data_IF_295298487127
#
_entry.id   IF_295298487127
#
_cell.length_a   1.000
_cell.length_b   1.000
_cell.length_c   1.000
_cell.angle_alpha   90.00
_cell.angle_beta   90.00
_cell.angle_gamma   90.00
#
_symmetry.space_group_name_H-M   'P 1'
#
loop_
_entity.id
_entity.type
_entity.pdbx_description
1 polymer ?
#
# COMPACT_ATOMS: atom_id res chain seq x y z
N UNK A 1 -6.15 14.04 80.16
CA UNK A 1 -7.10 13.57 78.79
C UNK A 1 -7.69 14.95 78.14
N UNK A 2 -6.65 15.01 76.90
CA UNK A 2 -7.31 15.97 76.14
C UNK A 2 -7.15 15.44 74.69
N UNK A 3 -8.90 15.15 74.42
CA UNK A 3 -9.14 14.43 73.07
C UNK A 3 -8.70 15.56 72.16
N UNK A 4 -7.72 15.52 71.25
CA UNK A 4 -7.61 15.87 70.14
C UNK A 4 -8.47 15.66 68.61
N UNK A 5 -9.45 16.92 68.38
CA UNK A 5 -10.49 16.89 67.12
C UNK A 5 -10.01 16.52 66.19
N UNK A 6 -9.81 15.55 65.64
CA UNK A 6 -9.44 14.83 64.26
C UNK A 6 -10.76 15.94 63.37
N UNK A 7 -9.61 16.95 62.45
CA UNK A 7 -10.40 17.82 61.43
C UNK A 7 -10.41 16.68 60.12
N UNK A 8 -11.81 16.59 59.76
CA UNK A 8 -11.75 15.77 58.26
C UNK A 8 -11.43 16.79 57.45
N UNK A 9 -10.47 16.62 56.70
CA UNK A 9 -10.50 18.01 55.34
C UNK A 9 -11.64 16.93 54.29
N UNK A 10 -12.76 17.77 54.32
CA UNK A 10 -13.49 17.68 52.92
C UNK A 10 -13.12 18.49 52.09
N UNK A 11 -12.60 17.58 50.84
CA UNK A 11 -11.98 17.49 49.70
C UNK A 11 -13.50 19.16 49.14
N UNK A 12 -12.80 20.47 48.74
CA UNK A 12 -14.12 20.84 48.20
C UNK A 12 -14.17 20.22 46.68
N UNK A 13 -15.48 20.04 46.39
CA UNK A 13 -16.34 19.61 45.49
C UNK A 13 -15.77 20.90 44.33
N UNK A 14 -15.23 20.69 43.29
CA UNK A 14 -14.67 21.39 41.94
C UNK A 14 -15.63 22.61 41.39
N UNK A 15 -15.23 23.68 42.20
CA UNK A 15 -15.77 24.89 41.81
C UNK A 15 -15.68 25.26 40.23
N UNK A 16 -16.13 25.41 39.81
CA UNK A 16 -16.21 25.97 38.28
C UNK A 16 -15.38 27.24 38.41
N UNK A 17 -14.47 27.58 38.23
CA UNK A 17 -13.42 29.11 38.03
C UNK A 17 -14.39 30.07 37.40
N UNK A 18 -14.07 31.03 38.28
CA UNK A 18 -14.98 32.28 37.38
C UNK A 18 -14.17 32.83 35.99
N UNK A 19 -14.93 32.25 34.73
CA UNK A 19 -13.95 32.44 33.68
C UNK A 19 -14.48 31.06 32.48
N UNK A 20 -14.65 30.33 33.68
CA UNK A 20 -14.81 28.93 32.25
C UNK A 20 -16.09 28.81 31.69
N UNK A 21 -17.12 29.49 31.99
CA UNK A 21 -18.06 29.36 30.73
C UNK A 21 -18.21 31.22 30.05
N UNK A 22 -18.38 30.55 28.84
CA UNK A 22 -18.48 32.23 27.52
C UNK A 22 -20.02 31.79 27.34
N UNK A 23 -20.81 32.38 27.53
CA UNK A 23 -22.65 32.28 27.08
C UNK A 23 -23.09 31.09 27.71
N UNK A 24 -23.28 30.70 29.21
CA UNK A 24 -23.73 29.93 29.60
C UNK A 24 -22.68 28.23 29.26
N UNK A 25 -21.94 27.96 28.41
CA UNK A 25 -21.49 26.91 27.90
C UNK A 25 -19.78 27.04 28.46
N UNK A 26 -19.22 25.66 29.10
CA UNK A 26 -18.11 25.34 29.51
C UNK A 26 -17.15 25.51 28.04
N UNK A 27 -15.97 26.34 28.49
CA UNK A 27 -14.59 26.91 27.48
C UNK A 27 -14.67 25.13 26.60
N UNK A 28 -14.47 25.31 25.39
CA UNK A 28 -13.59 24.23 24.30
C UNK A 28 -15.44 23.52 24.05
N UNK A 29 -16.36 23.57 24.33
CA UNK A 29 -17.19 22.85 23.96
C UNK A 29 -18.08 23.21 22.75
N UNK A 30 -18.09 24.44 22.21
CA UNK A 30 -18.58 24.36 20.34
C UNK A 30 -17.22 25.34 19.78
N UNK A 31 -17.48 24.83 18.55
CA UNK A 31 -16.61 25.94 18.02
C UNK A 31 -15.22 25.05 17.52
N UNK A 32 -14.40 25.61 16.86
CA UNK A 32 -12.99 24.63 16.00
C UNK A 32 -12.46 23.89 17.43
N UNK A 33 -12.55 24.26 18.55
CA UNK A 33 -11.68 23.84 19.38
C UNK A 33 -12.60 22.55 20.05
N UNK A 34 -13.92 21.96 20.22
CA UNK A 34 -15.03 21.15 20.44
C UNK A 34 -14.39 20.39 19.03
N UNK A 35 -13.62 20.40 17.49
CA UNK A 35 -13.66 19.66 16.30
C UNK A 35 -12.70 18.97 16.16
N UNK A 36 -11.27 19.01 17.46
CA UNK A 36 -10.49 18.03 17.89
C UNK A 36 -9.90 17.48 18.68
N UNK A 37 -9.68 16.53 18.88
CA UNK A 37 -9.23 15.52 19.96
C UNK A 37 -8.12 14.99 20.05
N UNK A 38 -7.16 14.97 21.33
CA UNK A 38 -5.64 15.17 21.51
C UNK A 38 -5.81 13.78 21.38
N UNK A 39 -4.45 12.68 20.89
CA UNK A 39 -4.08 11.40 21.04
C UNK A 39 -4.18 11.01 21.83
N UNK A 40 -3.91 11.68 23.08
CA UNK A 40 -4.55 10.61 24.72
C UNK A 40 -5.84 10.62 24.74
N UNK A 41 -6.91 11.54 24.14
CA UNK A 41 -7.92 10.76 24.44
C UNK A 41 -8.55 10.59 23.52
N UNK A 42 -7.94 10.19 22.18
CA UNK A 42 -8.60 9.15 21.25
C UNK A 42 -8.28 7.92 21.78
N UNK A 43 -6.92 7.68 22.11
CA UNK A 43 -6.67 6.24 22.54
C UNK A 43 -7.92 5.90 23.71
N UNK A 44 -8.10 6.74 24.42
CA UNK A 44 -9.11 6.63 26.07
C UNK A 44 -10.15 6.19 25.52
N UNK A 45 -10.85 6.82 24.42
CA UNK A 45 -12.24 6.82 23.48
C UNK A 45 -12.13 5.46 22.80
N UNK A 46 -11.00 4.74 22.31
CA UNK A 46 -11.58 3.49 21.28
C UNK A 46 -10.90 2.21 22.15
N UNK A 47 -10.12 2.55 23.61
CA UNK A 47 -9.76 1.99 24.60
C UNK A 47 -8.57 0.87 23.87
N UNK A 48 -7.58 0.99 23.04
CA UNK A 48 -6.65 0.54 22.32
C UNK A 48 -5.22 0.64 22.39
N UNK A 49 -4.35 0.05 22.94
CA UNK A 49 -2.96 0.63 23.11
C UNK A 49 -2.19 1.33 21.90
N UNK A 50 -1.42 2.29 22.17
CA UNK A 50 -0.67 3.36 21.32
C UNK A 50 -0.40 2.49 19.56
N UNK A 51 0.39 1.51 19.67
CA UNK A 51 0.55 1.00 18.43
C UNK A 51 -0.67 0.28 17.76
N UNK A 52 -1.75 -0.39 18.29
CA UNK A 52 -2.93 -0.73 17.58
C UNK A 52 -3.87 0.67 17.37
N UNK A 53 -3.90 1.69 17.42
CA UNK A 53 -4.18 3.13 17.42
C UNK A 53 -3.51 3.47 15.91
N UNK A 54 -1.86 3.59 16.10
CA UNK A 54 -1.54 4.33 14.80
C UNK A 54 -1.31 2.87 13.59
N UNK A 55 -1.41 1.75 14.03
CA UNK A 55 -1.94 0.93 12.92
C UNK A 55 -3.63 1.32 12.29
N UNK A 56 -4.22 1.19 12.80
CA UNK A 56 -5.70 1.84 12.65
C UNK A 56 -5.69 3.12 12.30
N UNK A 57 -5.11 3.33 12.27
CA UNK A 57 -5.09 5.23 11.39
C UNK A 57 -4.57 5.04 10.05
N UNK A 58 -3.09 4.47 10.53
CA UNK A 58 -2.21 4.46 8.72
C UNK A 58 -3.13 3.55 7.53
N UNK A 59 -4.30 2.20 8.27
CA UNK A 59 -4.96 1.88 7.64
C UNK A 59 -5.78 2.40 7.23
N UNK A 60 -6.43 3.42 7.95
CA UNK A 60 -7.83 3.81 7.31
C UNK A 60 -7.19 5.20 7.10
N UNK A 61 -6.05 5.85 6.21
CA UNK A 61 -5.62 6.99 5.92
C UNK A 61 -6.32 8.01 7.13
N UNK A 62 -6.18 8.11 8.50
CA UNK A 62 -6.38 9.00 9.15
C UNK A 62 -5.17 9.77 9.70
N UNK A 63 -5.38 11.18 9.24
CA UNK A 63 -3.83 11.71 9.76
C UNK A 63 -4.06 12.63 10.81
N UNK A 64 -2.87 13.04 11.72
CA UNK A 64 -2.92 13.91 12.42
C UNK A 64 -3.05 15.45 11.87
N UNK A 65 -3.76 16.35 12.47
CA UNK A 65 -4.21 18.03 12.03
C UNK A 65 -3.67 18.98 13.11
N UNK A 66 -3.12 19.61 12.61
CA UNK A 66 -2.61 20.96 13.20
C UNK A 66 -3.73 22.06 12.97
N UNK A 67 -4.81 22.13 14.09
CA UNK A 67 -5.71 23.03 14.26
C UNK A 67 -5.10 24.56 14.74
N UNK A 68 -6.03 25.10 14.17
CA UNK A 68 -5.24 26.85 15.02
C UNK A 68 -5.64 27.10 16.28
N UNK A 69 -6.66 26.25 16.62
CA UNK A 69 -7.25 26.92 18.26
C UNK A 69 -7.20 25.33 18.82
N UNK A 70 -5.59 25.25 19.62
CA UNK A 70 -5.81 24.47 20.42
C UNK A 70 -5.87 24.25 22.09
N UNK A 71 -6.56 23.47 22.26
CA UNK A 71 -7.21 23.44 23.44
C UNK A 71 -7.22 23.31 24.82
N UNK A 72 -5.78 21.85 24.23
CA UNK A 72 -5.08 21.45 25.03
C UNK A 72 -3.17 21.94 24.97
N UNK A 73 -3.39 22.71 24.79
CA UNK A 73 -1.39 22.93 24.26
C UNK A 73 -1.09 22.82 22.88
N UNK A 74 0.32 23.44 22.88
CA UNK A 74 0.87 23.21 21.03
C UNK A 74 1.43 21.84 21.04
N UNK A 75 2.03 21.30 22.13
CA UNK A 75 2.97 19.79 22.20
C UNK A 75 2.24 18.70 21.52
N UNK A 76 0.83 18.61 21.13
CA UNK A 76 0.14 18.03 21.28
C UNK A 76 -0.35 17.19 19.89
N UNK A 77 -0.79 16.24 19.45
CA UNK A 77 -0.77 15.68 18.46
C UNK A 77 -2.34 15.95 18.68
N UNK A 78 -2.96 16.20 17.54
CA UNK A 78 -4.97 16.43 17.50
C UNK A 78 -5.22 15.60 16.09
N UNK A 79 -6.42 15.07 16.42
CA UNK A 79 -7.10 14.31 15.45
C UNK A 79 -8.19 15.04 15.49
N UNK A 80 -8.71 14.83 14.19
CA UNK A 80 -10.94 15.46 14.03
C UNK A 80 -11.21 14.36 14.78
N UNK A 81 -12.60 14.86 15.57
CA UNK A 81 -13.34 14.21 16.51
C UNK A 81 -14.22 13.38 15.61
N UNK A 82 -14.53 13.88 14.60
CA UNK A 82 -15.39 12.79 13.76
C UNK A 82 -14.80 11.72 13.21
N UNK A 83 -13.06 11.85 12.70
CA UNK A 83 -12.38 10.57 12.23
C UNK A 83 -12.71 9.29 13.31
N UNK A 84 -12.26 10.03 14.32
CA UNK A 84 -12.12 9.09 15.80
C UNK A 84 -13.77 8.82 16.27
N UNK A 85 -14.81 9.14 15.71
CA UNK A 85 -15.73 8.69 16.28
C UNK A 85 -16.11 7.77 15.23
N UNK A 86 -15.60 7.51 13.76
CA UNK A 86 -16.26 6.99 12.58
C UNK A 86 -14.80 5.35 12.94
N UNK A 87 -13.84 5.96 13.15
CA UNK A 87 -12.77 4.67 13.89
C UNK A 87 -13.44 3.86 14.94
N UNK A 88 -14.32 4.29 15.85
CA UNK A 88 -14.66 3.45 16.51
C UNK A 88 -16.17 1.92 16.22
N UNK A 89 -16.63 3.11 14.72
CA UNK A 89 -17.52 1.67 14.02
C UNK A 89 -16.36 0.89 13.23
N UNK A 90 -15.23 0.58 13.32
CA UNK A 90 -14.54 0.05 12.29
C UNK A 90 -14.82 -1.61 12.82
N UNK A 91 -14.53 -2.53 11.69
CA UNK A 91 -14.92 -3.87 11.93
C UNK A 91 -13.22 -4.41 12.58
N UNK A 92 -11.98 -4.23 11.58
CA UNK A 92 -10.86 -4.00 12.19
C UNK A 92 -10.52 -3.88 14.04
N UNK A 93 -11.58 -2.94 14.43
CA UNK A 93 -11.36 -2.43 16.01
C UNK A 93 -11.57 -4.03 16.67
N UNK A 94 -12.66 -4.36 15.93
CA UNK A 94 -13.33 -5.91 16.58
C UNK A 94 -12.06 -6.89 16.87
N UNK A 95 -11.59 -7.28 15.32
CA UNK A 95 -10.47 -7.99 15.10
C UNK A 95 -9.06 -7.65 16.26
N UNK A 96 -8.96 -6.25 16.22
CA UNK A 96 -7.94 -6.17 17.42
C UNK A 96 -8.32 -6.49 18.59
N UNK A 97 -9.66 -6.55 19.23
CA UNK A 97 -9.67 -7.20 20.39
C UNK A 97 -9.94 -8.72 20.57
N UNK A 98 -10.21 -9.59 19.72
CA UNK A 98 -10.33 -10.81 19.23
C UNK A 98 -8.57 -11.47 19.58
N UNK A 99 -7.83 -10.66 18.86
CA UNK A 99 -6.20 -10.99 18.54
C UNK A 99 -5.96 -10.48 20.39
N UNK A 100 -6.07 -9.09 20.90
CA UNK A 100 -5.39 -9.29 22.23
C UNK A 100 -6.06 -10.55 23.07
N UNK A 101 -7.33 -10.38 22.93
CA UNK A 101 -7.65 -11.52 23.59
C UNK A 101 -7.01 -13.12 23.58
N UNK A 102 -6.84 -13.59 22.30
CA UNK A 102 -6.29 -14.79 21.47
C UNK A 102 -4.87 -14.30 22.41
N UNK A 103 -4.02 -13.97 22.01
CA UNK A 103 -2.55 -13.46 22.71
C UNK A 103 -2.59 -13.51 24.28
N UNK A 104 -3.55 -13.26 25.05
CA UNK A 104 -3.57 -13.41 26.55
C UNK A 104 -3.49 -14.90 26.45
N UNK A 105 -4.36 -15.82 26.21
CA UNK A 105 -4.90 -17.29 26.13
C UNK A 105 -3.83 -17.61 25.73
N UNK A 106 -3.14 -17.64 24.84
CA UNK A 106 -1.89 -17.75 24.75
C UNK A 106 -0.59 -18.15 25.78
N UNK A 107 -0.51 -17.01 25.69
CA UNK A 107 0.26 -16.23 26.92
C UNK A 107 0.28 -17.18 27.84
N UNK A 108 -1.14 -17.44 28.76
CA UNK A 108 -1.42 -18.49 29.82
C UNK A 108 -1.10 -19.86 29.32
N UNK A 109 -1.17 -20.41 28.39
CA UNK A 109 -0.94 -21.41 27.94
C UNK A 109 0.59 -22.02 28.13
N UNK A 110 1.31 -21.12 27.55
CA UNK A 110 2.87 -20.75 27.54
C UNK A 110 3.67 -20.80 28.88
N UNK A 111 3.02 -20.17 30.12
CA UNK A 111 3.19 -20.14 31.01
C UNK A 111 2.75 -21.06 31.90
N UNK A 112 1.90 -21.84 31.28
CA UNK A 112 1.75 -23.17 31.98
C UNK A 112 2.14 -24.48 31.67
N UNK A 113 3.55 -24.19 30.77
CA UNK A 113 4.18 -24.80 29.67
C UNK A 113 2.99 -26.28 29.44
N UNK A 114 1.88 -25.71 29.10
CA UNK A 114 0.85 -26.64 27.94
C UNK A 114 1.44 -26.14 26.56
N UNK A 115 2.24 -26.41 25.90
CA UNK A 115 3.00 -26.67 24.62
C UNK A 115 2.30 -26.98 23.48
N UNK A 116 1.86 -28.31 23.43
CA UNK A 116 0.86 -29.16 22.53
C UNK A 116 -0.34 -28.31 22.24
N UNK A 117 -0.59 -27.77 23.63
CA UNK A 117 -2.22 -26.75 23.60
C UNK A 117 -2.10 -25.70 22.99
N UNK A 118 -0.87 -24.91 22.91
CA UNK A 118 -0.48 -23.70 22.73
C UNK A 118 -0.13 -24.03 21.10
N UNK A 119 0.36 -24.69 20.69
CA UNK A 119 0.61 -24.33 19.31
C UNK A 119 -1.24 -24.96 18.25
N UNK A 120 -1.83 -26.11 19.05
CA UNK A 120 -3.04 -26.27 18.25
C UNK A 120 -3.80 -24.82 18.54
N UNK A 121 -3.58 -24.46 19.65
CA UNK A 121 -4.32 -22.82 19.47
C UNK A 121 -3.66 -22.02 18.67
N UNK A 122 -2.39 -21.86 18.19
CA UNK A 122 -1.69 -21.04 17.39
C UNK A 122 -2.61 -21.16 16.15
N UNK A 123 -2.87 -22.59 15.46
CA UNK A 123 -3.73 -22.62 14.33
C UNK A 123 -4.90 -21.91 14.15
N UNK A 124 -5.51 -21.26 15.47
CA UNK A 124 -6.63 -20.83 15.30
C UNK A 124 -6.36 -19.39 15.72
N UNK A 125 -5.41 -18.42 15.23
CA UNK A 125 -4.96 -17.29 15.51
C UNK A 125 -6.20 -16.56 14.62
N UNK A 126 -6.94 -15.40 14.92
CA UNK A 126 -7.62 -14.55 14.17
C UNK A 126 -6.80 -13.69 13.24
N UNK A 127 -7.20 -13.95 12.04
CA UNK A 127 -6.88 -13.47 11.03
C UNK A 127 -7.65 -12.20 10.36
N UNK A 128 -7.56 -10.50 9.99
CA UNK A 128 -8.31 -10.28 9.57
C UNK A 128 -8.05 -9.71 8.14
N UNK A 129 -9.15 -9.21 7.61
CA UNK A 129 -8.62 -9.00 6.24
C UNK A 129 -8.98 -7.31 5.82
N UNK A 130 -7.98 -6.95 4.32
CA UNK A 130 -7.90 -5.35 4.43
C UNK A 130 -8.86 -4.82 3.30
N UNK A 131 -9.70 -5.58 2.46
CA UNK A 131 -10.49 -6.13 1.06
C UNK A 131 -11.48 -4.90 1.30
N UNK A 132 -12.24 -4.67 2.54
CA UNK A 132 -13.14 -3.56 2.67
C UNK A 132 -12.41 -2.25 3.16
N UNK A 133 -11.30 -2.06 3.70
CA UNK A 133 -10.76 -0.69 3.77
C UNK A 133 -10.40 -0.13 1.84
N UNK A 134 -9.43 -1.07 1.18
CA UNK A 134 -9.20 -0.39 -0.43
C UNK A 134 -10.22 -0.05 -0.70
N UNK A 135 -11.45 -0.88 -0.72
CA UNK A 135 -12.83 -0.47 -1.29
C UNK A 135 -13.15 1.07 -0.89
N UNK A 136 -13.07 0.68 0.27
CA UNK A 136 -13.90 2.69 0.84
C UNK A 136 -12.98 3.74 0.61
N UNK A 137 -11.31 3.36 0.53
CA UNK A 137 -10.29 4.32 0.32
C UNK A 137 -10.51 4.88 -1.19
N UNK A 138 -10.76 3.46 -2.02
CA UNK A 138 -10.69 3.87 -3.67
C UNK A 138 -11.90 3.35 -4.10
N UNK A 139 -13.19 4.26 -3.95
CA UNK A 139 -14.32 3.94 -4.95
C UNK A 139 -14.28 3.50 -6.46
N UNK A 140 -13.46 4.39 -7.42
CA UNK A 140 -12.95 4.11 -8.42
C UNK A 140 -11.68 2.85 -8.34
N UNK A 141 -11.65 2.05 -9.75
CA UNK A 141 -10.24 1.81 -10.20
C UNK A 141 -9.08 2.79 -10.33
N UNK A 142 -9.58 3.81 -11.03
CA UNK A 142 -8.64 5.14 -11.16
C UNK A 142 -8.15 5.85 -10.43
N UNK A 143 -9.05 5.91 -9.04
CA UNK A 143 -7.75 6.64 -7.83
C UNK A 143 -7.20 5.39 -7.27
N UNK A 144 -7.59 3.94 -7.31
CA UNK A 144 -6.32 3.45 -7.00
C UNK A 144 -5.26 3.28 -7.83
N UNK A 145 -5.33 3.40 -9.23
CA UNK A 145 -3.89 3.58 -9.54
C UNK A 145 -3.24 4.92 -9.69
N UNK A 146 -4.13 5.86 -9.40
CA UNK A 146 -3.00 7.57 -8.91
C UNK A 146 -2.22 6.91 -7.75
N UNK A 147 -2.65 6.32 -7.00
CA UNK A 147 -2.01 6.17 -5.50
C UNK A 147 -0.89 5.49 -5.80
N UNK A 148 -0.98 4.22 -7.03
CA UNK A 148 -0.36 3.28 -7.02
C UNK A 148 1.45 3.39 -6.82
N UNK A 149 1.96 4.93 -7.22
CA UNK A 149 3.00 5.03 -7.18
C UNK A 149 3.94 4.86 -6.11
N UNK A 150 3.39 5.40 -4.74
CA UNK A 150 3.69 5.04 -3.33
C UNK A 150 4.10 3.68 -2.91
N UNK A 151 2.70 2.91 -3.58
CA UNK A 151 2.74 1.38 -3.12
C UNK A 151 3.90 0.78 -3.83
N UNK A 152 3.89 0.80 -5.50
CA UNK A 152 4.72 0.20 -5.61
C UNK A 152 6.54 0.27 -5.43
N UNK A 153 6.74 1.87 -5.06
CA UNK A 153 7.80 2.12 -4.18
C UNK A 153 8.03 1.29 -2.98
N UNK A 154 7.19 1.27 -2.76
CA UNK A 154 7.64 0.31 -1.00
C UNK A 154 7.74 -1.02 -1.31
N UNK A 155 7.45 -1.85 -2.32
CA UNK A 155 7.62 -2.82 -2.89
C UNK A 155 8.84 -3.29 -3.29
N UNK A 156 9.33 -2.25 -4.24
CA UNK A 156 10.74 -2.53 -4.67
C UNK A 156 11.45 -2.09 -3.44
N UNK A 157 11.60 -1.04 -2.73
CA UNK A 157 12.11 -1.01 -1.33
C UNK A 157 12.28 -2.62 -0.64
N UNK A 158 11.15 -3.04 -0.06
CA UNK A 158 11.11 -3.85 0.72
C UNK A 158 11.69 -5.48 -0.11
N UNK A 159 11.47 -5.68 -0.95
CA UNK A 159 12.45 -6.41 -2.02
C UNK A 159 14.01 -6.32 -2.04
N UNK A 160 14.50 -4.92 -1.88
CA UNK A 160 15.87 -4.48 -1.97
C UNK A 160 16.28 -5.23 -0.45
N UNK A 161 15.42 -5.24 0.76
CA UNK A 161 15.76 -5.49 2.22
C UNK A 161 15.78 -6.62 2.35
N UNK A 162 17.08 -7.03 3.53
CA UNK A 162 16.92 -8.51 3.90
C UNK A 162 16.10 -8.63 4.90
N UNK A 163 15.81 -9.83 5.51
CA UNK A 163 15.40 -9.75 6.58
C UNK A 163 16.15 -9.77 7.68
N UNK A 164 15.39 -8.50 8.79
CA UNK A 164 16.39 -8.66 9.86
C UNK A 164 15.54 -8.81 11.40
N UNK A 165 15.87 -9.76 12.13
CA UNK A 165 15.15 -9.77 13.39
C UNK A 165 15.11 -9.18 14.24
N UNK A 166 16.31 -8.58 14.47
CA UNK A 166 16.24 -6.84 15.46
C UNK A 166 15.16 -6.21 15.09
N UNK A 167 15.02 -6.03 13.76
CA UNK A 167 13.93 -4.81 13.58
C UNK A 167 12.11 -5.51 13.17
N UNK A 168 12.33 -6.91 13.75
CA UNK A 168 10.92 -7.59 13.70
C UNK A 168 10.79 -7.30 11.82
N UNK A 169 11.43 -7.67 10.80
CA UNK A 169 10.68 -7.60 10.01
C UNK A 169 10.92 -9.10 9.14
N UNK A 170 9.66 -9.55 8.67
CA UNK A 170 9.00 -11.06 8.47
C UNK A 170 9.47 -11.04 7.37
N UNK A 171 10.14 -12.45 6.74
CA UNK A 171 10.12 -12.80 5.69
C UNK A 171 8.88 -13.53 4.83
N UNK A 172 8.10 -13.71 5.08
CA UNK A 172 6.82 -13.51 5.13
C UNK A 172 6.29 -12.45 4.39
N UNK A 173 6.64 -11.27 4.80
CA UNK A 173 6.15 -9.85 4.04
C UNK A 173 7.00 -9.40 2.95
N UNK A 174 8.42 -9.66 3.01
CA UNK A 174 9.58 -9.54 1.82
C UNK A 174 9.03 -10.33 0.56
N UNK A 175 8.85 -11.29 0.79
CA UNK A 175 8.59 -12.44 -0.26
C UNK A 175 7.31 -11.96 -1.02
N UNK A 176 6.35 -12.12 -0.05
CA UNK A 176 5.40 -11.45 -0.77
C UNK A 176 5.13 -10.04 -1.74
N UNK A 177 5.55 -9.29 -0.88
CA UNK A 177 6.06 -7.87 -1.08
C UNK A 177 6.86 -8.23 -3.23
N UNK A 178 7.92 -8.60 -2.68
CA UNK A 178 8.88 -9.46 -3.98
C UNK A 178 8.18 -9.81 -5.29
N UNK A 179 7.22 -10.65 -4.75
CA UNK A 179 6.37 -11.61 -5.90
C UNK A 179 5.21 -10.53 -6.53
N UNK A 180 4.30 -9.22 -5.70
CA UNK A 180 3.73 -8.63 -6.35
C UNK A 180 4.58 -7.53 -6.90
N UNK A 181 6.04 -7.11 -6.49
CA UNK A 181 6.39 -6.17 -7.57
C UNK A 181 6.77 -7.07 -8.65
N UNK A 182 7.07 -8.19 -8.83
CA UNK A 182 7.20 -8.93 -10.32
C UNK A 182 6.11 -8.96 -10.90
N UNK A 183 5.40 -9.69 -10.08
CA UNK A 183 3.94 -9.49 -11.19
C UNK A 183 3.61 -7.98 -11.97
N UNK A 184 3.58 -6.87 -10.87
CA UNK A 184 3.33 -5.63 -11.53
C UNK A 184 4.39 -5.66 -12.41
N UNK A 185 5.53 -5.72 -12.30
CA UNK A 185 6.63 -5.73 -13.43
C UNK A 185 6.23 -6.45 -15.00
N UNK A 186 5.98 -7.76 -14.21
CA UNK A 186 5.72 -8.95 -15.77
C UNK A 186 4.13 -7.72 -16.86
N UNK A 187 3.31 -7.05 -15.53
CA UNK A 187 2.36 -6.64 -16.38
C UNK A 187 2.30 -5.81 -17.21
N UNK A 188 3.36 -4.60 -16.62
CA UNK A 188 4.19 -3.67 -17.68
C UNK A 188 5.01 -3.81 -18.87
N UNK A 189 5.16 -4.79 -18.47
CA UNK A 189 6.40 -5.59 -20.17
C UNK A 189 5.63 -6.28 -21.24
N UNK A 190 4.08 -6.77 -20.43
CA UNK A 190 3.11 -7.61 -21.21
C UNK A 190 2.28 -6.18 -22.02
N UNK A 191 2.04 -5.39 -21.01
CA UNK A 191 1.49 -3.99 -21.56
C UNK A 191 2.12 -3.14 -22.45
N UNK A 192 3.35 -3.08 -22.70
CA UNK A 192 4.02 -2.23 -23.01
C UNK A 192 4.37 -0.92 -22.56
N UNK A 193 4.07 -0.67 -21.53
CA UNK A 193 3.72 0.63 -20.68
C UNK A 193 4.31 1.34 -20.14
N UNK A 194 5.78 0.74 -20.44
CA UNK A 194 6.93 1.30 -19.87
C UNK A 194 7.20 2.98 -20.93
N UNK A 195 7.29 3.97 -20.31
CA UNK A 195 7.65 5.56 -21.30
C UNK A 195 8.97 6.04 -20.99
N UNK A 196 9.63 6.09 -19.56
CA UNK A 196 10.69 6.97 -19.08
C UNK A 196 11.20 6.06 -18.33
N UNK A 197 13.06 5.79 -18.29
CA UNK A 197 13.50 5.59 -17.21
C UNK A 197 14.73 6.35 -16.94
N UNK A 198 15.06 6.85 -15.79
CA UNK A 198 15.85 7.76 -15.35
C UNK A 198 16.83 7.34 -14.21
N UNK A 199 17.74 6.41 -14.25
CA UNK A 199 19.17 6.40 -13.58
C UNK A 199 19.70 7.45 -12.42
N UNK A 200 19.74 7.66 -11.38
CA UNK A 200 20.00 8.56 -10.26
C UNK A 200 20.76 7.64 -9.01
N UNK A 201 21.48 8.61 -8.29
CA UNK A 201 22.01 8.00 -7.14
C UNK A 201 21.22 7.10 -5.89
N UNK A 202 20.14 7.19 -6.14
CA UNK A 202 19.13 6.63 -4.75
C UNK A 202 18.78 5.52 -5.57
N UNK A 203 18.52 5.41 -7.05
CA UNK A 203 17.92 3.63 -7.47
C UNK A 203 17.64 4.32 -8.58
N UNK A 204 16.74 3.41 -9.59
CA UNK A 204 16.01 3.92 -10.80
C UNK A 204 14.65 4.35 -10.47
N UNK A 205 14.34 5.57 -11.41
CA UNK A 205 13.09 5.73 -11.70
C UNK A 205 12.47 5.28 -12.90
N UNK A 206 11.10 4.66 -12.50
CA UNK A 206 10.46 3.90 -14.20
C UNK A 206 8.98 4.83 -13.87
N UNK A 207 8.64 5.30 -15.09
CA UNK A 207 7.42 5.74 -15.50
C UNK A 207 6.63 5.25 -16.88
N UNK A 208 5.59 4.27 -16.00
CA UNK A 208 4.56 4.04 -17.22
C UNK A 208 3.33 4.66 -17.07
N UNK A 209 2.79 4.16 -18.06
CA UNK A 209 1.26 4.60 -18.80
C UNK A 209 0.11 3.75 -18.44
N UNK A 210 -0.56 3.55 -17.44
CA UNK A 210 -1.36 2.67 -16.90
C UNK A 210 -2.76 3.36 -16.84
N UNK A 211 -3.84 3.30 -17.82
CA UNK A 211 -4.91 3.27 -18.07
C UNK A 211 -5.10 4.69 -17.95
N UNK A 212 -4.40 5.61 -19.14
CA UNK A 212 -4.07 6.69 -18.86
C UNK A 212 -3.76 7.58 -18.08
N UNK A 213 -2.88 7.08 -16.93
CA UNK A 213 -2.46 7.84 -15.78
C UNK A 213 -0.86 7.43 -15.71
N UNK A 214 -0.25 8.42 -15.70
CA UNK A 214 1.64 8.12 -15.49
C UNK A 214 1.74 7.91 -14.28
N UNK A 215 1.97 6.81 -14.13
CA UNK A 215 2.53 5.87 -12.54
C UNK A 215 4.44 5.81 -12.52
N UNK A 216 4.93 6.62 -11.60
CA UNK A 216 6.02 7.04 -11.41
C UNK A 216 6.20 6.35 -10.11
N UNK A 217 7.76 5.45 -9.91
CA UNK A 217 8.17 4.88 -8.52
C UNK A 217 9.83 4.62 -9.13
N UNK A 218 10.09 4.80 -7.48
CA UNK A 218 11.46 4.30 -7.54
C UNK A 218 11.95 2.81 -7.39
N UNK A 219 12.87 2.41 -7.67
CA UNK A 219 12.97 1.04 -7.43
C UNK A 219 14.95 1.15 -6.83
N UNK A 220 15.45 1.06 -5.70
CA UNK A 220 16.56 1.27 -5.21
C UNK A 220 17.55 0.86 -5.93
N UNK A 221 19.10 1.20 -5.98
CA UNK A 221 19.70 0.46 -5.81
C UNK A 221 19.87 -1.30 -5.19
N UNK A 222 20.44 -2.03 -5.38
CA UNK A 222 20.58 -3.27 -4.85
C UNK A 222 21.83 -3.62 -4.65
N UNK A 223 22.21 -2.45 -3.15
CA UNK A 223 23.21 -2.77 -2.08
C UNK A 223 23.31 -3.35 -1.28
N UNK A 224 24.18 -4.32 -0.65
CA UNK A 224 23.67 -4.26 0.94
C UNK A 224 23.68 -2.95 1.92
N UNK A 225 22.41 -2.83 2.30
CA UNK A 225 21.86 -1.58 2.68
C UNK A 225 21.96 -1.89 4.81
N UNK A 226 22.79 -1.22 5.32
CA UNK A 226 22.83 -0.58 6.95
C UNK A 226 21.41 -0.48 7.00
N UNK A 227 20.27 -0.66 7.72
CA UNK A 227 19.39 -0.33 8.15
C UNK A 227 19.81 0.69 8.94
N UNK A 228 19.01 1.97 9.27
CA UNK A 228 19.29 2.39 10.51
C UNK A 228 18.43 2.08 11.53
N UNK A 229 18.77 2.89 12.96
CA UNK A 229 18.23 2.73 14.06
C UNK A 229 17.26 3.64 14.28
N UNK A 230 17.06 4.82 13.55
CA UNK A 230 15.99 5.90 13.72
C UNK A 230 14.94 5.53 13.20
N UNK A 231 15.03 4.90 12.23
CA UNK A 231 13.36 4.35 11.22
C UNK A 231 12.47 3.24 12.06
N UNK A 232 11.42 3.77 12.30
CA UNK A 232 10.39 2.69 13.16
C UNK A 232 9.76 1.69 11.79
N UNK A 233 10.51 0.45 11.42
CA UNK A 233 9.57 -0.29 10.61
C UNK A 233 8.63 -1.10 10.90
N UNK A 234 7.87 -0.93 12.15
CA UNK A 234 6.61 -1.28 12.50
C UNK A 234 5.46 -0.24 11.44
N UNK A 235 5.88 0.98 11.71
CA UNK A 235 4.65 1.94 11.28
C UNK A 235 4.78 1.83 9.38
N UNK A 236 6.13 1.50 8.94
CA UNK A 236 6.33 0.49 7.55
C UNK A 236 6.05 -0.71 7.21
N UNK A 237 5.85 -1.21 7.82
CA UNK A 237 5.40 -2.60 7.59
C UNK A 237 4.03 -2.74 8.14
N UNK A 238 3.37 -1.87 8.52
CA UNK A 238 1.79 -1.21 8.65
C UNK A 238 1.34 -0.60 6.83
N UNK A 239 2.44 0.02 6.39
CA UNK A 239 1.84 0.26 5.47
C UNK A 239 1.85 -0.34 3.91
N UNK A 240 3.21 -1.15 4.32
CA UNK A 240 2.94 -2.55 3.33
C UNK A 240 2.28 -3.85 3.58
N UNK A 241 1.45 -3.93 4.45
CA UNK A 241 0.27 -4.63 4.64
C UNK A 241 -1.14 -3.64 3.81
N UNK A 242 -1.23 -2.87 4.18
CA UNK A 242 -1.78 -2.15 2.76
C UNK A 242 -1.57 -2.36 1.69
N UNK A 243 -0.64 -1.94 1.27
CA UNK A 243 -0.32 -1.73 -0.28
C UNK A 243 -0.20 -3.27 -1.01
N UNK A 244 0.29 -4.10 -0.15
CA UNK A 244 0.20 -5.61 -0.68
C UNK A 244 -1.56 -5.96 -0.92
N UNK A 245 -2.16 -5.49 0.38
CA UNK A 245 -3.39 -5.67 -0.43
C UNK A 245 -4.09 -4.84 -1.34
N UNK A 246 -3.71 -3.83 -1.65
CA UNK A 246 -4.16 -2.57 -2.23
C UNK A 246 -3.65 -3.43 -4.15
N UNK A 247 -2.36 -3.72 -3.91
CA UNK A 247 -1.60 -4.14 -5.53
C UNK A 247 -2.08 -5.60 -5.57
N UNK A 248 -2.33 -6.36 -5.15
CA UNK A 248 -3.37 -7.31 -5.46
C UNK A 248 -4.11 -7.37 -5.93
N UNK A 249 -5.78 -6.27 -5.92
CA UNK A 249 -6.75 -5.92 -6.41
C UNK A 249 -6.28 -5.49 -7.60
N UNK A 250 -5.24 -4.38 -8.03
CA UNK A 250 -4.33 -3.60 -8.87
C UNK A 250 -4.33 -4.33 -10.16
N UNK A 251 -3.51 -5.43 -9.62
CA UNK A 251 -2.59 -6.09 -10.28
C UNK A 251 -3.72 -7.34 -11.07
N UNK A 252 -4.96 -7.86 -9.98
CA UNK A 252 -5.52 -8.88 -10.48
C UNK A 252 -6.68 -8.14 -11.44
N UNK A 253 -7.91 -7.05 -11.48
CA UNK A 253 -7.91 -5.79 -12.30
C UNK A 253 -7.38 -5.74 -13.69
N UNK A 254 -5.86 -5.84 -13.58
CA UNK A 254 -5.08 -5.27 -14.92
C UNK A 254 -4.39 -6.56 -15.43
N UNK A 255 -4.71 -7.37 -14.98
CA UNK A 255 -4.12 -8.70 -15.49
C UNK A 255 -5.46 -9.42 -16.10
N UNK A 256 -6.69 -9.05 -15.74
CA UNK A 256 -7.84 -9.57 -15.97
C UNK A 256 -8.45 -8.43 -17.34
N UNK A 257 -7.87 -7.41 -17.58
CA UNK A 257 -8.22 -6.05 -18.40
C UNK A 257 -7.27 -6.85 -19.63
N UNK A 258 -6.33 -7.18 -19.79
CA UNK A 258 -5.50 -7.97 -20.26
C UNK A 258 -5.71 -9.22 -20.81
N UNK A 259 -6.61 -10.01 -20.50
CA UNK A 259 -6.85 -11.40 -20.45
C UNK A 259 -5.99 -11.95 -19.84
N UNK A 260 -5.18 -11.84 -18.97
CA UNK A 260 -4.55 -13.17 -18.51
C UNK A 260 -4.54 -13.24 -17.25
N UNK A 261 -4.23 -14.99 -16.94
CA UNK A 261 -4.88 -15.65 -15.32
C UNK A 261 -3.69 -14.65 -14.31
N UNK A 262 -4.46 -14.48 -13.36
CA UNK A 262 -4.01 -13.95 -11.78
C UNK A 262 -3.86 -14.66 -10.90
N UNK A 263 -3.18 -15.37 -10.07
CA UNK A 263 -1.98 -14.77 -9.94
C UNK A 263 -0.96 -15.69 -11.25
N UNK A 264 -0.24 -15.39 -11.89
CA UNK A 264 0.63 -16.04 -12.66
C UNK A 264 1.17 -17.03 -12.28
N UNK A 265 1.68 -18.24 -12.78
CA UNK A 265 2.49 -19.41 -12.60
C UNK A 265 4.18 -19.35 -12.52
N UNK A 266 4.19 -19.40 -10.99
CA UNK A 266 5.95 -19.62 -11.21
C UNK A 266 6.71 -21.04 -11.35
N UNK A 267 7.62 -20.81 -12.10
CA UNK A 267 8.38 -21.85 -12.75
C UNK A 267 9.34 -21.89 -11.73
N UNK A 268 9.59 -22.72 -10.93
CA UNK A 268 11.13 -22.55 -9.88
C UNK A 268 12.08 -23.90 -10.24
N UNK A 269 12.04 -23.72 -11.20
CA UNK A 269 13.84 -24.11 -11.91
C UNK A 269 14.41 -22.28 -12.48
N UNK A 270 13.53 -21.83 -13.10
CA UNK A 270 14.06 -20.61 -13.66
C UNK A 270 14.24 -19.48 -12.87
N UNK A 271 13.46 -19.78 -11.59
CA UNK A 271 13.37 -18.70 -10.04
C UNK A 271 14.74 -19.11 -9.39
N UNK A 272 15.18 -20.26 -9.53
CA UNK A 272 16.49 -19.99 -9.11
C UNK A 272 17.72 -19.97 -9.87
N UNK A 273 17.40 -19.51 -11.85
CA UNK A 273 18.74 -19.14 -12.15
C UNK A 273 18.51 -18.14 -12.98
N UNK A 274 17.40 -17.48 -13.28
CA UNK A 274 17.14 -16.71 -13.58
C UNK A 274 16.91 -15.21 -13.35
N UNK A 275 16.50 -13.94 -13.70
CA UNK A 275 16.27 -12.54 -13.70
C UNK A 275 14.52 -13.13 -13.42
N UNK A 276 14.32 -13.24 -12.26
CA UNK A 276 13.24 -12.98 -11.07
C UNK A 276 11.93 -12.57 -12.25
N UNK A 277 11.65 -12.14 -13.09
CA UNK A 277 10.53 -11.79 -14.46
C UNK A 277 10.25 -12.78 -15.02
N UNK A 278 11.41 -13.31 -15.51
CA UNK A 278 11.30 -14.62 -16.74
C UNK A 278 11.25 -15.88 -16.03
N UNK A 279 11.23 -16.05 -14.49
CA UNK A 279 10.17 -17.43 -14.20
C UNK A 279 8.67 -17.30 -13.98
N UNK A 280 8.16 -16.18 -14.40
CA UNK A 280 6.64 -16.11 -14.49
C UNK A 280 6.00 -16.40 -15.89
N UNK A 281 5.04 -17.66 -15.51
CA UNK A 281 4.69 -18.04 -17.03
C UNK A 281 3.38 -17.13 -16.97
N UNK A 282 2.78 -16.62 -18.48
CA UNK A 282 1.41 -16.72 -18.75
C UNK A 282 0.69 -17.32 -19.23
N UNK A 283 -0.29 -17.20 -18.66
CA UNK A 283 -0.95 -17.93 -18.89
C UNK A 283 -2.67 -17.86 -19.71
N UNK A 284 -2.90 -17.02 -20.68
CA UNK A 284 -4.15 -16.62 -21.59
C UNK A 284 -5.73 -17.42 -20.77
N UNK A 285 -6.38 -16.37 -20.18
CA UNK A 285 -7.41 -16.73 -20.26
C UNK A 285 -8.37 -16.90 -21.29
N UNK A 286 -9.17 -18.17 -21.10
CA UNK A 286 -10.45 -18.59 -22.29
C UNK A 286 -11.01 -17.38 -22.86
N UNK A 287 -11.59 -16.27 -21.92
CA UNK A 287 -11.95 -15.51 -22.43
C UNK A 287 -10.98 -14.00 -23.34
N UNK A 288 -9.82 -14.08 -22.88
CA UNK A 288 -8.56 -13.27 -23.34
C UNK A 288 -7.92 -14.19 -24.69
N UNK A 289 -8.61 -15.07 -24.85
CA UNK A 289 -8.19 -15.91 -26.32
C UNK A 289 -9.21 -15.89 -27.29
N UNK A 290 -10.87 -15.41 -26.62
CA UNK A 290 -11.80 -14.80 -27.24
C UNK A 290 -11.73 -13.25 -27.73
N UNK A 291 -10.97 -12.43 -27.08
CA UNK A 291 -10.54 -11.50 -27.22
C UNK A 291 -9.60 -11.11 -28.16
N UNK A 292 -8.31 -11.64 -28.19
CA UNK A 292 -7.73 -11.72 -29.32
C UNK A 292 -8.02 -11.52 -30.67
N UNK A 293 -8.84 -12.63 -30.90
CA UNK A 293 -9.08 -13.04 -32.37
C UNK A 293 -10.70 -12.09 -32.43
N UNK A 294 -11.03 -11.16 -31.56
CA UNK A 294 -12.16 -10.12 -31.82
C UNK A 294 -11.11 -8.90 -32.06
N UNK A 295 -10.46 -8.49 -31.87
CA UNK A 295 -9.43 -7.61 -31.49
C UNK A 295 -8.85 -7.23 -32.98
N UNK A 296 -8.42 -8.25 -34.08
CA UNK A 296 -7.73 -8.40 -34.71
C UNK A 296 -8.83 -7.94 -36.20
N UNK A 297 -10.05 -8.31 -35.85
CA UNK A 297 -10.93 -7.61 -36.70
C UNK A 297 -11.57 -6.38 -36.48
N UNK A 298 -11.85 -5.90 -35.01
CA UNK A 298 -11.82 -4.63 -34.67
C UNK A 298 -10.87 -2.98 -34.85
N UNK A 299 -9.66 -3.42 -34.80
CA UNK A 299 -8.70 -2.92 -35.29
C UNK A 299 -8.74 -1.96 -36.87
N UNK A 300 -9.16 -3.40 -38.18
CA UNK A 300 -9.32 -2.76 -39.35
C UNK A 300 -10.60 -1.95 -39.41
N UNK A 301 -11.44 -2.25 -38.43
CA UNK A 301 -12.90 -1.51 -38.49
C UNK A 301 -12.84 0.08 -37.74
N UNK A 302 -11.78 -0.08 -36.68
CA UNK A 302 -11.79 1.53 -36.39
C UNK A 302 -10.79 2.18 -36.90
N UNK A 303 -9.40 1.54 -37.68
CA UNK A 303 -8.64 2.55 -38.84
C UNK A 303 -9.93 2.75 -39.91
N UNK A 304 -10.61 2.30 -40.51
CA UNK A 304 -11.90 2.17 -41.50
C UNK A 304 -12.42 3.84 -40.94
N UNK A 305 -13.38 3.17 -40.12
CA UNK A 305 -14.55 4.37 -39.82
C UNK A 305 -13.96 6.17 -39.17
N UNK A 306 -12.34 6.02 -38.67
CA UNK A 306 -11.74 7.12 -38.48
C UNK A 306 -11.52 8.03 -39.94
N UNK A 307 -11.34 7.14 -40.74
CA UNK A 307 -11.32 7.65 -42.42
C UNK A 307 -12.14 8.46 -42.55
N UNK A 308 -13.17 8.11 -42.03
CA UNK A 308 -14.93 8.59 -43.19
C UNK A 308 -15.08 9.62 -42.34
N UNK A 309 -15.43 9.50 -41.01
CA UNK A 309 -15.94 10.80 -40.42
C UNK A 309 -15.11 11.77 -39.54
N UNK A 310 -13.70 11.67 -39.39
CA UNK A 310 -12.77 12.47 -38.64
C UNK A 310 -12.17 13.47 -39.44
N UNK A 311 -12.11 14.89 -39.06
CA UNK A 311 -11.21 16.19 -39.66
C UNK A 311 -9.61 16.15 -40.27
N UNK A 312 -9.35 15.82 -41.05
CA UNK A 312 -8.24 15.37 -41.29
C UNK A 312 -6.91 15.86 -40.92
N UNK A 313 -7.47 16.89 -40.24
CA UNK A 313 -5.93 17.74 -39.04
C UNK A 313 -6.21 16.78 -37.67
N UNK A 314 -7.23 16.59 -37.20
CA UNK A 314 -7.09 15.48 -35.85
C UNK A 314 -6.73 14.38 -35.94
N UNK A 315 -6.97 13.50 -37.31
CA UNK A 315 -7.25 12.58 -37.60
C UNK A 315 -5.51 12.25 -37.98
N UNK A 316 -4.69 13.01 -38.30
CA UNK A 316 -3.39 13.18 -38.56
C UNK A 316 -2.42 13.08 -37.59
N UNK A 317 -2.98 14.20 -36.50
CA UNK A 317 -2.52 13.95 -35.23
C UNK A 317 -2.32 12.67 -34.06
N UNK A 318 -3.58 12.09 -34.36
CA UNK A 318 -3.83 10.59 -34.04
C UNK A 318 -3.32 9.83 -34.62
N UNK A 319 -3.57 9.69 -35.72
CA UNK A 319 -2.38 8.57 -36.55
C UNK A 319 -0.63 9.02 -36.17
N UNK A 320 -0.27 10.25 -35.57
CA UNK A 320 1.27 10.36 -35.54
C UNK A 320 1.29 9.99 -34.28
N UNK A 321 0.81 10.15 -33.45
CA UNK A 321 0.17 9.72 -32.02
C UNK A 321 0.15 8.37 -31.90
N UNK A 322 -0.21 7.34 -32.16
CA UNK A 322 -0.31 5.93 -32.32
C UNK A 322 0.98 5.20 -33.31
N UNK A 323 1.58 5.93 -34.05
CA UNK A 323 2.55 5.19 -34.65
C UNK A 323 4.18 5.59 -33.98
N UNK A 324 3.94 6.83 -33.44
CA UNK A 324 5.07 7.13 -32.18
C UNK A 324 4.68 5.90 -31.28
N UNK A 325 3.70 5.70 -30.71
CA UNK A 325 3.58 4.90 -29.39
C UNK A 325 3.84 3.09 -30.24
N UNK A 326 3.17 3.16 -31.54
CA UNK A 326 3.63 1.96 -31.94
C UNK A 326 5.31 1.65 -31.99
N UNK A 327 6.09 2.57 -32.50
CA UNK A 327 7.59 2.76 -32.14
C UNK A 327 8.16 2.28 -31.19
N UNK A 328 7.45 3.28 -29.98
CA UNK A 328 8.01 2.69 -29.07
C UNK A 328 8.19 1.41 -28.60
N UNK A 329 6.90 0.47 -28.72
CA UNK A 329 6.96 -0.79 -28.40
C UNK A 329 7.35 -1.61 -29.05
N UNK A 330 8.26 -1.22 -30.46
CA UNK A 330 8.89 -2.55 -30.85
C UNK A 330 10.69 -1.73 -30.89
N UNK A 331 10.94 -0.86 -30.07
CA UNK A 331 12.39 -0.53 -30.41
C UNK A 331 13.45 -1.14 -30.23
N UNK A 332 13.22 -2.18 -29.66
CA UNK A 332 14.72 -3.67 -29.41
C UNK A 332 14.22 -4.99 -29.62
N UNK A 333 13.19 -4.93 -30.51
CA UNK A 333 12.46 -5.80 -31.15
C UNK A 333 13.69 -6.49 -32.33
N UNK A 334 13.91 -7.92 -32.19
CA UNK A 334 15.20 -8.52 -33.17
C UNK A 334 16.79 -8.14 -32.99
N UNK A 335 17.04 -7.27 -31.98
CA UNK A 335 17.99 -6.79 -31.08
C UNK A 335 18.64 -7.94 -30.34
N UNK A 336 19.97 -8.16 -30.71
CA UNK A 336 20.88 -8.97 -28.96
C UNK A 336 21.53 -8.12 -28.48
N UNK A 337 21.51 -8.02 -27.55
CA UNK A 337 21.99 -7.24 -26.47
C UNK A 337 22.51 -7.51 -25.57
N UNK A 338 24.34 -7.67 -26.00
CA UNK A 338 25.50 -7.61 -24.83
C UNK A 338 25.23 -6.80 -23.96
N UNK A 339 25.26 -7.20 -22.19
CA UNK A 339 25.54 -6.71 -21.35
C UNK A 339 26.57 -6.59 -20.59
N UNK A 340 27.11 -6.10 -20.39
CA UNK A 340 28.51 -6.32 -19.13
C UNK A 340 28.14 -6.91 -18.16
N UNK A 341 29.40 -7.41 -17.44
CA UNK A 341 29.35 -7.98 -15.53
C UNK A 341 28.79 -7.19 -14.87
N UNK A 342 29.41 -5.77 -14.98
CA UNK A 342 29.57 -4.85 -14.16
C UNK A 342 28.03 -4.00 -14.41
N UNK A 343 27.52 -4.43 -15.44
CA UNK A 343 26.14 -3.32 -15.30
C UNK A 343 24.74 -4.47 -15.22
N UNK A 344 23.90 -3.79 -13.69
CA UNK A 344 23.10 -4.15 -12.95
C UNK A 344 21.71 -5.13 -14.15
N UNK A 345 21.93 -6.48 -13.97
CA UNK A 345 20.93 -6.92 -15.03
C UNK A 345 19.55 -6.56 -14.87
N UNK A 346 19.09 -6.80 -13.52
CA UNK A 346 17.64 -6.57 -13.04
C UNK A 346 16.99 -5.32 -13.38
N UNK A 347 16.94 -4.10 -13.26
CA UNK A 347 16.63 -2.75 -14.09
C UNK A 347 16.74 -2.70 -15.47
N UNK A 348 17.78 -3.23 -15.82
CA UNK A 348 18.32 -2.98 -17.74
C UNK A 348 17.42 -4.53 -18.35
N UNK A 349 17.50 -5.39 -17.69
CA UNK A 349 16.55 -6.57 -18.13
C UNK A 349 14.97 -6.05 -18.18
N UNK A 350 14.41 -5.64 -17.13
CA UNK A 350 13.24 -4.89 -17.40
C UNK A 350 12.64 -4.39 -18.22
N UNK A 351 13.72 -2.65 -18.49
CA UNK A 351 13.42 -2.10 -19.61
C UNK A 351 13.81 -2.66 -21.02
N UNK A 352 14.29 -3.95 -21.44
CA UNK A 352 14.78 -4.53 -22.46
C UNK A 352 13.60 -5.31 -22.82
N UNK A 353 13.01 -5.84 -22.12
CA UNK A 353 11.72 -7.11 -22.09
C UNK A 353 10.29 -5.75 -22.43
N UNK A 354 10.56 -4.69 -22.03
CA UNK A 354 9.55 -3.77 -22.26
C UNK A 354 9.62 -3.15 -23.67
N UNK A 355 10.67 -3.26 -24.44
CA UNK A 355 10.76 -2.62 -25.32
C UNK A 355 10.65 -3.30 -26.60
N UNK A 356 10.39 -4.90 -25.96
CA UNK A 356 9.98 -6.11 -26.95
C UNK A 356 11.46 -6.85 -27.82
N UNK A 357 12.49 -6.59 -27.00
CA UNK A 357 13.37 -7.75 -27.01
C UNK A 357 12.58 -9.32 -26.67
N UNK A 358 13.12 -10.22 -27.56
CA UNK A 358 12.49 -11.43 -27.56
C UNK A 358 13.28 -12.26 -26.63
N UNK A 359 12.93 -12.93 -25.70
CA UNK A 359 13.87 -14.06 -24.42
C UNK A 359 14.39 -14.67 -25.01
#
# INVERSE_FOLDING_TARGET
MAKRKNKVKRNPKGGIKKGDKIHGQKKGKKGEAAAYVTRAQALAKLQIPLADFRKLCILKGIYPRDPKKKAHGNDKTYYHQKDIAFLRHEPLLNKFFELKTFMKKFKRLMGRREIKTARRFEERKPKYTLHHLVRERYPSFDDAVRDLDDAVSMLALFQSLSADQAKDIPVEAITEATQLYQEFQLYVIRAQALRKVFASIKGYYFQADILGHSVTWLAPHQFAQELPAEVDFRVMLTFLEFYRAMVKFVNFRLYGDLGLTYPPRRDAELERTSADVAALETEMREAGKAQQLHSQDSTDIATSALKDFGDESEAAEIQQSLAKSGRVKTTFRGLRVFINREVPLRPLYFVLLCGGVAE
#
